data_IF_528851307320
#
_entry.id   IF_528851307320
#
_cell.length_a   1.000
_cell.length_b   1.000
_cell.length_c   1.000
_cell.angle_alpha   90.00
_cell.angle_beta   90.00
_cell.angle_gamma   90.00
#
_symmetry.space_group_name_H-M   'P 1'
#
loop_
_entity.id
_entity.type
_entity.pdbx_description
1 polymer ?
#
# COMPACT_ATOMS: atom_id res chain seq x y z
N UNK A 1 47.68 -56.06 16.70
CA UNK A 1 46.85 -54.90 16.44
C UNK A 1 45.79 -55.34 17.98
N UNK A 2 46.56 -54.34 18.96
CA UNK A 2 45.33 -54.64 20.52
C UNK A 2 44.03 -53.77 20.00
N UNK A 3 43.05 -54.64 20.65
CA UNK A 3 41.76 -54.37 20.08
C UNK A 3 41.27 -52.96 21.11
N UNK A 4 41.19 -52.21 21.00
CA UNK A 4 40.41 -51.21 21.92
C UNK A 4 39.18 -51.55 22.39
N UNK A 5 38.99 -51.43 23.67
CA UNK A 5 38.07 -52.13 24.59
C UNK A 5 37.12 -50.75 24.54
N UNK A 6 35.96 -51.05 23.82
CA UNK A 6 35.16 -50.00 23.52
C UNK A 6 34.46 -49.58 25.59
N UNK A 7 34.95 -48.72 26.35
CA UNK A 7 34.45 -48.14 27.70
C UNK A 7 33.05 -48.39 27.40
N UNK A 8 32.46 -49.30 27.58
CA UNK A 8 31.06 -49.39 28.01
C UNK A 8 30.44 -48.16 28.67
N UNK A 9 29.83 -47.22 28.68
CA UNK A 9 29.15 -46.32 29.67
C UNK A 9 28.44 -47.09 30.61
N UNK A 10 28.38 -46.43 31.95
CA UNK A 10 27.68 -46.78 32.89
C UNK A 10 26.14 -46.95 32.47
N UNK A 11 25.48 -47.89 33.23
CA UNK A 11 23.58 -47.78 32.85
C UNK A 11 22.73 -46.27 34.03
N UNK A 12 24.37 -45.65 34.94
CA UNK A 12 23.66 -44.73 35.57
C UNK A 12 23.77 -43.33 34.82
N UNK A 13 25.03 -43.37 33.99
CA UNK A 13 25.17 -42.35 33.35
C UNK A 13 24.58 -42.33 31.96
N UNK A 14 23.95 -43.52 31.54
CA UNK A 14 22.55 -43.37 30.67
C UNK A 14 21.53 -43.12 30.94
N UNK A 15 21.27 -43.09 32.50
CA UNK A 15 20.03 -42.35 33.32
C UNK A 15 20.01 -41.49 33.67
N UNK A 16 21.39 -40.62 33.86
CA UNK A 16 21.26 -39.09 33.96
C UNK A 16 21.36 -38.45 32.94
N UNK A 17 22.09 -38.78 31.46
CA UNK A 17 21.71 -38.17 30.36
C UNK A 17 20.13 -38.01 29.76
N UNK A 18 19.63 -39.42 29.59
CA UNK A 18 18.17 -39.30 29.58
C UNK A 18 17.33 -38.26 30.04
N UNK A 19 17.69 -38.29 31.17
CA UNK A 19 16.79 -37.50 32.72
C UNK A 19 17.47 -35.87 32.25
N UNK A 20 18.37 -35.87 32.08
CA UNK A 20 19.01 -34.43 31.99
C UNK A 20 18.61 -33.45 30.08
N UNK A 21 18.40 -34.55 29.22
CA UNK A 21 18.03 -34.53 28.11
C UNK A 21 16.35 -34.41 28.35
N UNK A 22 15.34 -34.98 28.96
CA UNK A 22 14.25 -34.63 29.56
C UNK A 22 13.52 -33.58 29.55
N UNK A 23 14.27 -33.52 31.22
CA UNK A 23 14.46 -31.69 31.76
C UNK A 23 14.53 -30.87 31.09
N UNK A 24 15.66 -30.55 30.06
CA UNK A 24 15.98 -29.73 28.65
C UNK A 24 14.85 -29.78 27.50
N UNK A 25 14.61 -30.72 27.30
CA UNK A 25 13.15 -30.86 26.19
C UNK A 25 12.14 -30.19 26.97
N UNK A 26 11.73 -30.71 28.01
CA UNK A 26 10.28 -29.94 28.69
C UNK A 26 10.36 -28.47 29.22
N UNK A 27 11.65 -27.63 29.48
CA UNK A 27 11.88 -26.45 29.76
C UNK A 27 11.87 -25.88 28.48
N UNK A 28 12.39 -26.50 27.46
CA UNK A 28 12.59 -25.96 26.03
C UNK A 28 11.36 -25.67 25.26
N UNK A 29 9.80 -26.87 25.73
CA UNK A 29 8.64 -26.92 25.27
C UNK A 29 7.83 -25.77 25.97
N UNK A 30 8.33 -25.85 27.44
CA UNK A 30 7.31 -24.50 28.42
C UNK A 30 7.94 -23.51 28.17
N UNK A 31 9.20 -23.45 27.68
CA UNK A 31 9.96 -21.91 27.01
C UNK A 31 8.94 -21.38 25.60
N UNK A 32 9.45 -22.33 24.75
CA UNK A 32 8.39 -21.90 23.23
C UNK A 32 7.18 -21.70 23.25
N UNK A 33 6.07 -22.57 24.41
CA UNK A 33 4.72 -22.79 24.94
C UNK A 33 4.61 -20.90 25.25
N UNK A 34 5.35 -20.61 26.37
CA UNK A 34 5.26 -19.51 27.00
C UNK A 34 5.67 -18.10 26.02
N UNK A 35 6.76 -17.86 25.26
CA UNK A 35 7.08 -17.56 23.98
C UNK A 35 6.33 -17.61 22.94
N UNK A 36 5.24 -18.70 22.53
CA UNK A 36 4.70 -18.52 21.15
C UNK A 36 4.23 -17.29 21.06
N UNK A 37 3.63 -16.66 21.50
CA UNK A 37 2.97 -15.31 21.37
C UNK A 37 3.84 -14.37 21.12
N UNK A 38 5.21 -14.48 21.40
CA UNK A 38 5.85 -13.48 20.73
C UNK A 38 6.58 -14.07 19.27
N UNK A 39 6.44 -16.03 19.02
CA UNK A 39 7.11 -16.30 17.97
C UNK A 39 6.22 -16.18 16.84
N UNK A 40 5.02 -15.99 16.91
CA UNK A 40 4.23 -15.27 16.13
C UNK A 40 4.82 -14.20 14.65
N UNK A 41 5.85 -13.10 15.88
CA UNK A 41 6.97 -12.28 15.08
C UNK A 41 7.91 -12.54 14.66
N UNK A 42 8.43 -13.97 14.68
CA UNK A 42 9.34 -14.77 14.15
C UNK A 42 9.19 -14.64 12.58
N UNK A 43 10.88 -14.19 11.72
CA UNK A 43 10.53 -14.61 10.39
C UNK A 43 10.44 -15.83 9.99
N UNK A 44 9.90 -16.02 8.90
CA UNK A 44 9.54 -17.82 8.62
C UNK A 44 11.09 -18.08 8.65
N UNK A 45 12.34 -17.82 8.30
CA UNK A 45 13.42 -18.10 8.26
C UNK A 45 14.18 -18.86 9.63
N UNK A 46 13.70 -17.54 10.23
CA UNK A 46 14.13 -17.83 11.85
C UNK A 46 13.11 -19.18 12.39
N UNK A 47 12.30 -19.38 11.79
CA UNK A 47 11.46 -20.18 12.91
C UNK A 47 11.97 -22.00 11.96
N UNK A 48 11.95 -21.63 10.51
CA UNK A 48 12.68 -23.05 10.07
C UNK A 48 14.07 -23.54 10.39
N UNK A 49 14.43 -22.67 10.40
CA UNK A 49 16.34 -22.66 11.30
C UNK A 49 16.04 -23.80 12.40
N UNK A 50 15.38 -23.35 13.30
CA UNK A 50 15.02 -23.39 14.67
C UNK A 50 14.29 -25.08 14.97
N UNK A 51 13.11 -25.36 13.61
CA UNK A 51 12.37 -26.26 13.53
C UNK A 51 13.57 -27.23 13.19
N UNK A 52 14.40 -27.20 12.17
CA UNK A 52 15.09 -28.04 11.78
C UNK A 52 16.33 -28.34 12.96
N UNK A 53 16.48 -27.42 13.46
CA UNK A 53 17.54 -27.96 14.78
C UNK A 53 16.94 -28.48 15.65
N UNK A 54 15.44 -28.22 15.92
CA UNK A 54 14.97 -29.44 17.03
C UNK A 54 14.64 -30.79 16.53
N UNK A 55 14.04 -30.26 15.56
CA UNK A 55 14.07 -31.92 14.54
C UNK A 55 15.63 -32.96 14.76
N UNK A 56 16.72 -32.06 14.46
CA UNK A 56 18.00 -33.31 14.62
C UNK A 56 17.69 -33.28 16.22
N UNK A 57 17.56 -32.86 17.00
CA UNK A 57 18.12 -32.85 17.98
C UNK A 57 17.45 -34.30 18.99
N UNK A 58 16.25 -33.80 18.49
CA UNK A 58 15.12 -35.12 18.59
C UNK A 58 15.05 -36.58 18.16
N UNK A 59 15.70 -36.44 16.98
CA UNK A 59 15.97 -37.37 16.09
C UNK A 59 17.50 -38.21 16.85
N UNK A 60 18.06 -37.41 17.18
CA UNK A 60 19.45 -38.12 17.90
C UNK A 60 19.35 -38.24 19.01
N UNK A 61 18.24 -37.60 19.69
CA UNK A 61 18.17 -37.90 21.04
C UNK A 61 17.62 -39.09 21.26
N UNK A 62 16.31 -38.99 20.30
CA UNK A 62 15.41 -40.64 20.05
C UNK A 62 16.04 -41.70 19.88
N UNK A 63 16.81 -41.93 19.30
CA UNK A 63 17.10 -43.13 18.79
C UNK A 63 19.20 -43.47 19.74
N UNK A 64 19.87 -42.72 19.89
CA UNK A 64 21.09 -42.70 20.18
C UNK A 64 20.65 -42.99 22.39
N UNK A 65 19.68 -42.34 22.99
CA UNK A 65 19.29 -42.38 23.96
C UNK A 65 18.81 -43.79 24.22
N UNK A 66 17.30 -43.67 23.99
CA UNK A 66 16.07 -44.31 24.05
C UNK A 66 16.35 -45.59 22.60
N UNK A 67 17.02 -45.94 22.45
CA UNK A 67 17.22 -46.87 20.85
C UNK A 67 16.05 -47.04 20.40
N UNK A 68 15.25 -46.39 20.13
CA UNK A 68 13.85 -46.30 19.71
C UNK A 68 14.51 -46.59 17.74
N UNK A 69 14.20 -47.87 17.92
CA UNK A 69 14.16 -48.24 16.29
C UNK A 69 12.76 -48.59 15.25
N UNK A 70 12.05 -46.84 14.62
CA UNK A 70 11.31 -47.34 13.78
C UNK A 70 11.52 -47.85 12.61
N UNK A 71 11.24 -48.18 11.85
CA UNK A 71 11.34 -49.01 10.28
C UNK A 71 10.15 -48.21 9.91
N UNK A 72 10.46 -47.54 8.49
CA UNK A 72 9.40 -47.01 7.35
C UNK A 72 9.68 -47.89 6.05
N UNK A 73 8.77 -48.80 5.43
CA UNK A 73 9.14 -49.76 4.22
C UNK A 73 8.25 -48.92 3.42
N UNK A 74 8.69 -48.52 1.85
CA UNK A 74 7.16 -48.23 1.20
C UNK A 74 7.67 -48.32 -0.24
N UNK A 75 6.80 -48.25 -1.29
CA UNK A 75 7.40 -48.75 -2.61
C UNK A 75 7.26 -47.23 -3.47
N UNK A 76 8.74 -46.69 -3.70
CA UNK A 76 8.49 -45.55 -4.35
C UNK A 76 9.19 -45.69 -5.72
N UNK A 77 9.01 -45.23 -7.00
CA UNK A 77 9.36 -44.99 -8.31
C UNK A 77 10.33 -46.21 -8.60
N UNK A 78 9.73 -47.47 -8.57
CA UNK A 78 10.42 -48.84 -8.95
C UNK A 78 11.33 -49.24 -7.83
N UNK A 79 11.35 -48.71 -6.73
CA UNK A 79 12.23 -49.09 -5.76
C UNK A 79 11.82 -49.49 -4.37
N UNK A 80 12.13 -50.47 -3.27
CA UNK A 80 11.60 -50.22 -1.81
C UNK A 80 12.36 -48.98 -1.13
N UNK A 81 11.88 -48.25 -0.77
CA UNK A 81 12.20 -46.63 0.29
C UNK A 81 12.23 -47.01 1.87
N UNK A 82 13.42 -47.83 1.97
CA UNK A 82 13.53 -48.08 3.60
C UNK A 82 14.08 -46.70 4.60
N UNK A 83 13.40 -46.15 5.08
CA UNK A 83 13.82 -45.14 6.39
C UNK A 83 13.82 -45.73 7.65
N UNK A 84 14.69 -45.11 8.31
CA UNK A 84 15.34 -45.80 9.63
C UNK A 84 14.90 -44.42 10.39
N UNK A 85 14.33 -44.74 11.94
CA UNK A 85 13.60 -44.18 12.63
C UNK A 85 13.95 -43.07 13.19
N UNK A 86 15.42 -42.88 13.02
CA UNK A 86 16.00 -40.83 13.50
C UNK A 86 15.18 -40.46 11.78
N UNK A 87 15.80 -40.77 10.27
CA UNK A 87 15.23 -40.19 9.56
C UNK A 87 13.85 -40.01 9.54
N UNK A 88 12.72 -40.91 9.82
CA UNK A 88 11.48 -40.94 10.28
C UNK A 88 11.00 -39.77 10.82
N UNK A 89 11.49 -39.91 12.35
CA UNK A 89 10.93 -38.60 13.41
C UNK A 89 11.74 -37.37 12.77
N UNK A 90 12.69 -37.54 12.13
CA UNK A 90 13.40 -35.93 11.72
C UNK A 90 12.22 -35.37 10.50
N UNK A 91 11.50 -35.83 9.50
CA UNK A 91 10.47 -36.13 8.34
C UNK A 91 9.42 -35.21 9.26
N UNK A 92 8.91 -36.46 9.88
CA UNK A 92 7.51 -36.08 10.40
C UNK A 92 7.81 -34.45 11.88
N UNK A 93 8.93 -34.44 12.20
CA UNK A 93 8.74 -33.26 12.48
C UNK A 93 8.87 -32.21 11.89
N UNK A 94 9.25 -32.24 10.96
CA UNK A 94 9.57 -31.01 9.56
C UNK A 94 8.27 -31.08 8.90
N UNK A 95 7.54 -32.16 8.65
CA UNK A 95 6.01 -31.82 8.37
C UNK A 95 5.15 -31.38 9.11
N UNK A 96 4.79 -31.70 10.14
CA UNK A 96 4.10 -31.05 11.53
C UNK A 96 4.15 -30.02 11.98
N UNK A 97 5.96 -29.63 11.78
CA UNK A 97 6.02 -28.11 11.81
C UNK A 97 5.89 -26.75 10.39
N UNK A 98 5.86 -27.26 8.92
CA UNK A 98 5.27 -27.02 8.34
C UNK A 98 3.74 -26.55 8.53
N UNK A 99 3.41 -27.97 8.81
CA UNK A 99 1.84 -27.74 8.84
C UNK A 99 0.99 -26.86 10.04
N UNK A 100 1.57 -26.45 11.30
CA UNK A 100 1.04 -25.74 12.09
C UNK A 100 2.42 -24.59 12.15
N UNK A 101 3.08 -24.50 11.03
CA UNK A 101 3.81 -23.06 10.91
C UNK A 101 2.09 -21.85 11.49
N UNK A 102 3.45 -21.30 12.63
CA UNK A 102 2.42 -19.83 12.61
C UNK A 102 2.42 -18.97 11.13
N UNK A 103 0.61 -19.13 10.74
CA UNK A 103 0.62 -18.27 9.91
C UNK A 103 0.01 -17.01 10.30
N UNK A 104 1.50 -15.86 10.41
CA UNK A 104 0.93 -14.67 10.81
C UNK A 104 -0.74 -14.06 10.33
N UNK A 105 -1.61 -14.09 11.62
CA UNK A 105 -2.56 -13.47 10.82
C UNK A 105 -2.86 -12.02 10.11
N UNK A 106 -3.68 -12.64 8.85
CA UNK A 106 -3.38 -11.90 7.90
C UNK A 106 -5.00 -10.78 8.12
N UNK A 107 -5.29 -9.72 7.48
CA UNK A 107 -6.98 -9.26 7.59
C UNK A 107 -6.40 -7.98 6.71
N UNK A 108 -7.94 -7.79 6.17
CA UNK A 108 -8.22 -6.53 4.87
C UNK A 108 -8.85 -5.62 5.41
N UNK A 109 -7.64 -4.48 4.63
CA UNK A 109 -8.67 -2.99 5.25
C UNK A 109 -9.59 -2.74 3.99
N UNK A 110 -10.43 -2.08 4.38
CA UNK A 110 -11.19 -0.67 3.51
C UNK A 110 -11.00 0.43 3.78
N UNK A 111 -11.22 1.02 2.73
CA UNK A 111 -10.90 2.69 2.89
C UNK A 111 -12.08 3.06 1.80
N UNK A 112 -13.20 4.19 2.52
CA UNK A 112 -14.14 4.78 2.15
C UNK A 112 -13.97 5.90 1.73
N UNK A 113 -13.81 6.66 0.68
CA UNK A 113 -13.45 7.65 -0.18
C UNK A 113 -14.79 9.15 -0.28
N UNK A 114 -14.67 9.67 0.16
CA UNK A 114 -15.65 11.00 0.52
C UNK A 114 -14.91 12.46 -0.51
N UNK A 115 -16.19 13.08 -0.98
CA UNK A 115 -15.06 13.82 -1.92
C UNK A 115 -15.02 15.54 -1.03
N UNK A 116 -15.83 14.99 0.09
CA UNK A 116 -15.77 16.58 1.19
C UNK A 116 -15.89 15.55 2.36
N UNK A 117 -16.02 16.47 3.76
CA UNK A 117 -16.20 15.96 5.26
C UNK A 117 -18.07 15.48 5.40
N UNK A 118 -18.77 16.14 4.07
CA UNK A 118 -20.45 15.87 5.00
C UNK A 118 -20.53 14.59 4.28
N UNK A 119 -19.51 13.94 4.01
CA UNK A 119 -19.58 11.90 3.44
C UNK A 119 -21.34 12.26 2.63
N UNK A 120 -21.43 13.55 1.79
CA UNK A 120 -22.65 13.32 0.74
C UNK A 120 -22.23 12.69 -0.70
N UNK A 121 -20.99 12.91 -0.67
CA UNK A 121 -20.18 12.02 -2.71
C UNK A 121 -19.32 11.53 -2.51
N UNK A 122 -19.59 9.95 -2.69
CA UNK A 122 -18.38 9.08 -2.99
C UNK A 122 -17.50 9.41 -4.08
N UNK A 123 -16.20 9.11 -3.89
CA UNK A 123 -15.43 9.25 -4.92
C UNK A 123 -15.14 8.47 -5.80
N UNK A 124 -15.68 8.09 -6.95
CA UNK A 124 -15.19 7.20 -8.10
C UNK A 124 -14.10 7.36 -8.87
N UNK A 125 -13.16 6.19 -9.06
CA UNK A 125 -11.66 6.68 -10.22
C UNK A 125 -10.31 7.47 -9.24
N UNK A 126 -9.25 7.07 -10.16
CA UNK A 126 -8.10 7.59 -9.33
C UNK A 126 -7.55 6.58 -8.65
N UNK A 127 -6.44 6.46 -8.15
CA UNK A 127 -5.49 5.45 -7.48
C UNK A 127 -4.80 6.38 -6.02
N UNK A 128 -5.16 5.34 -4.74
CA UNK A 128 -5.04 5.73 -3.53
C UNK A 128 -3.88 4.80 -2.95
N UNK A 129 -2.41 5.59 -2.86
CA UNK A 129 -1.46 5.03 -2.27
C UNK A 129 -1.27 5.26 -0.68
N UNK A 130 -0.65 3.93 -0.33
CA UNK A 130 -0.83 3.73 0.71
C UNK A 130 0.72 3.43 1.29
N UNK A 131 1.11 3.70 2.17
CA UNK A 131 2.32 3.34 2.87
C UNK A 131 2.21 3.02 4.55
N UNK A 132 2.33 1.46 4.29
CA UNK A 132 2.50 0.18 5.23
C UNK A 132 3.80 0.34 5.77
N UNK A 133 4.50 -0.54 4.95
CA UNK A 133 6.16 -0.76 5.69
C UNK A 133 6.33 -0.76 3.81
N UNK A 134 5.99 -0.66 3.13
CA UNK A 134 6.58 -0.70 1.34
C UNK A 134 5.35 0.28 0.52
N UNK A 135 5.64 1.14 -0.01
CA UNK A 135 4.69 1.97 -0.64
C UNK A 135 3.45 0.81 -1.55
N UNK A 136 2.20 0.81 -1.51
CA UNK A 136 1.48 -0.12 -1.93
C UNK A 136 0.42 0.71 -2.92
N UNK A 137 -0.37 0.34 -3.59
CA UNK A 137 -1.53 1.30 -4.62
C UNK A 137 -2.47 0.36 -4.90
N UNK A 138 -3.70 1.05 -4.70
CA UNK A 138 -5.12 0.06 -5.68
C UNK A 138 -6.00 1.08 -5.96
N UNK A 139 -6.57 1.28 -6.62
CA UNK A 139 -7.84 1.61 -7.93
C UNK A 139 -8.95 1.91 -6.34
N UNK A 140 -9.45 3.31 -6.73
CA UNK A 140 -10.89 3.63 -6.27
C UNK A 140 -11.75 3.31 -6.87
N UNK A 141 -12.58 2.35 -6.48
CA UNK A 141 -13.85 1.50 -7.38
C UNK A 141 -14.76 2.12 -6.25
N UNK A 142 -15.93 2.89 -7.26
CA UNK A 142 -17.09 2.91 -6.19
C UNK A 142 -16.96 3.85 -4.94
N UNK A 143 -16.15 4.83 -4.53
CA UNK A 143 -15.80 5.30 -3.50
C UNK A 143 -14.98 4.24 -2.20
N UNK A 144 -14.64 3.07 -2.82
CA UNK A 144 -14.01 2.45 -1.71
C UNK A 144 -12.51 1.43 -2.34
N UNK A 145 -11.98 1.54 -1.53
CA UNK A 145 -10.54 0.65 -2.10
C UNK A 145 -10.07 -0.73 -0.60
N UNK A 146 -9.92 -1.64 -1.30
CA UNK A 146 -9.55 -2.70 -0.12
C UNK A 146 -8.26 -3.08 -0.87
N UNK A 147 -7.30 -2.84 0.56
CA UNK A 147 -5.96 -3.81 0.57
C UNK A 147 -6.36 -5.19 1.52
N UNK A 148 -5.76 -6.34 1.02
CA UNK A 148 -5.82 -7.51 1.51
C UNK A 148 -4.59 -8.11 1.87
N UNK A 149 -4.94 -8.85 2.59
CA UNK A 149 -3.62 -10.29 3.35
C UNK A 149 -2.50 -9.09 4.26
N UNK A 150 -2.72 -8.32 4.59
CA UNK A 150 -2.01 -7.46 5.42
C UNK A 150 -1.69 -7.90 6.72
N UNK A 151 -0.28 -7.59 7.27
CA UNK A 151 -0.18 -8.26 8.55
C UNK A 151 -1.04 -8.04 9.24
N UNK A 152 -1.29 -8.89 10.70
CA UNK A 152 -2.06 -7.84 12.04
C UNK A 152 -0.93 -6.95 12.53
N UNK A 153 0.38 -7.21 12.34
CA UNK A 153 1.38 -6.08 13.16
C UNK A 153 1.25 -4.32 12.65
N UNK A 154 0.51 -4.59 11.47
CA UNK A 154 -0.06 -3.28 11.40
C UNK A 154 -1.04 -2.44 12.23
N UNK A 155 -2.09 -3.66 12.89
CA UNK A 155 -3.43 -2.99 13.53
C UNK A 155 -2.75 -2.00 14.68
N UNK A 156 -3.96 -0.93 14.82
CA UNK A 156 -2.95 0.03 16.02
C UNK A 156 -2.16 1.30 15.40
N UNK A 157 -1.69 0.57 14.08
CA UNK A 157 -0.50 1.60 13.90
C UNK A 157 -0.95 2.79 12.45
N UNK A 158 -0.20 3.94 12.89
CA UNK A 158 -0.48 5.08 12.08
C UNK A 158 0.06 4.80 10.40
N UNK A 159 -0.86 4.90 9.43
CA UNK A 159 -0.17 5.06 7.84
C UNK A 159 -0.36 6.07 7.66
N UNK A 160 0.35 6.53 6.56
CA UNK A 160 0.26 7.75 5.49
C UNK A 160 -0.15 7.10 4.34
N UNK A 161 -1.47 7.85 3.71
CA UNK A 161 -2.16 7.69 2.81
C UNK A 161 -2.10 8.97 1.78
N UNK A 162 -2.42 8.73 0.82
CA UNK A 162 -1.98 9.67 -0.46
C UNK A 162 -2.91 9.28 -1.52
N UNK A 163 -4.02 10.30 -2.07
CA UNK A 163 -5.29 9.92 -2.61
C UNK A 163 -4.55 10.86 -4.06
N UNK A 164 -4.63 9.85 -5.37
CA UNK A 164 -4.06 10.56 -6.75
C UNK A 164 -5.79 10.39 -7.61
N UNK A 165 -6.70 11.21 -7.22
CA UNK A 165 -7.15 11.65 -7.51
C UNK A 165 -7.79 12.97 -8.53
N UNK A 166 -8.74 12.69 -9.76
CA UNK A 166 -8.60 13.89 -10.98
C UNK A 166 -9.70 14.86 -10.37
N UNK A 167 -9.60 16.45 -9.83
CA UNK A 167 -10.23 17.15 -9.68
C UNK A 167 -9.84 17.66 -8.06
N UNK A 168 -9.16 16.60 -7.24
CA UNK A 168 -9.01 17.13 -6.46
C UNK A 168 -7.58 17.00 -5.65
N UNK A 169 -7.47 17.93 -4.14
CA UNK A 169 -5.87 17.94 -3.74
C UNK A 169 -5.12 16.80 -3.35
N UNK A 170 -4.19 16.73 -4.31
CA UNK A 170 -2.98 15.50 -3.40
C UNK A 170 -2.30 15.59 -2.50
N UNK A 171 -3.20 15.61 -1.27
CA UNK A 171 -2.74 15.98 0.42
C UNK A 171 -2.66 14.54 1.22
N UNK A 172 -1.45 14.38 1.47
CA UNK A 172 -1.53 12.85 2.40
C UNK A 172 -1.89 12.85 3.69
N UNK A 173 -2.28 12.23 4.33
CA UNK A 173 -3.31 12.11 5.66
C UNK A 173 -2.87 10.42 6.10
N UNK A 174 -2.48 11.20 7.84
CA UNK A 174 -2.18 10.14 8.99
C UNK A 174 -3.53 9.55 9.05
N UNK A 175 -3.76 8.51 9.03
CA UNK A 175 -4.59 7.27 9.27
C UNK A 175 -3.90 6.09 10.14
N UNK A 176 -5.65 5.85 11.58
CA UNK A 176 -4.59 5.13 12.44
C UNK A 176 -5.51 3.57 11.60
N UNK A 177 -4.80 2.17 11.89
CA UNK A 177 -5.67 1.23 11.21
C UNK A 177 -6.13 0.78 12.67
N UNK A 178 -7.79 0.73 12.50
CA UNK A 178 -8.34 0.28 13.66
C UNK A 178 -8.00 -1.21 14.07
N UNK A 179 -7.72 -1.65 15.83
CA UNK A 179 -7.76 -2.44 16.04
C UNK A 179 -7.97 -4.05 15.65
N UNK A 180 -9.71 -3.60 15.23
CA UNK A 180 -10.44 -5.23 14.69
C UNK A 180 -9.74 -5.67 13.55
N UNK A 181 -9.49 -4.47 12.68
CA UNK A 181 -8.75 -4.87 11.42
C UNK A 181 -9.62 -4.85 10.49
N UNK A 182 -11.18 -4.35 10.94
CA UNK A 182 -12.95 -4.91 10.16
C UNK A 182 -13.51 -3.29 9.97
N UNK A 183 -12.73 -2.81 11.01
CA UNK A 183 -13.58 -1.11 10.64
C UNK A 183 -12.94 -0.41 9.53
N UNK A 184 -13.99 -0.11 8.55
CA UNK A 184 -13.39 0.52 7.52
C UNK A 184 -13.12 2.13 7.97
N UNK A 185 -11.76 2.76 6.80
CA UNK A 185 -11.27 3.90 7.09
C UNK A 185 -12.00 4.59 6.08
N UNK A 186 -12.58 5.76 6.91
CA UNK A 186 -13.16 6.93 5.55
C UNK A 186 -12.13 7.97 5.95
N UNK A 187 -11.63 8.31 4.30
CA UNK A 187 -10.84 9.99 3.81
C UNK A 187 -11.83 10.31 3.48
N UNK A 188 -11.61 11.87 3.58
CA UNK A 188 -12.14 12.71 2.76
C UNK A 188 -11.37 13.48 1.90
N UNK A 189 -11.86 13.93 0.82
CA UNK A 189 -10.57 14.27 -0.14
C UNK A 189 -11.45 16.38 0.05
N UNK A 190 -10.22 16.82 -0.36
CA UNK A 190 -10.47 18.53 -0.88
C UNK A 190 -10.46 18.83 -2.10
N UNK A 191 -11.78 19.24 -2.80
CA UNK A 191 -12.11 19.34 -4.30
C UNK A 191 -11.40 20.92 -5.00
N UNK A 192 -10.47 20.54 -5.82
CA UNK A 192 -9.63 21.67 -6.72
C UNK A 192 -10.92 22.44 -7.16
N UNK A 193 -10.78 24.00 -7.05
CA UNK A 193 -11.62 25.00 -7.20
C UNK A 193 -11.30 24.35 -9.30
N UNK A 194 -12.30 24.77 -9.92
CA UNK A 194 -12.45 24.68 -11.34
C UNK A 194 -11.04 25.83 -11.97
N UNK A 195 -10.50 25.00 -12.83
CA UNK A 195 -9.40 26.21 -13.00
C UNK A 195 -9.22 26.17 -14.75
N UNK A 196 -9.77 27.43 -15.41
CA UNK A 196 -9.53 27.36 -16.96
C UNK A 196 -8.23 27.97 -17.03
N UNK A 197 -7.40 27.66 -18.23
CA UNK A 197 -6.44 28.48 -19.20
C UNK A 197 -7.43 28.58 -20.45
N UNK A 198 -7.32 30.13 -20.27
CA UNK A 198 -8.04 30.93 -21.11
C UNK A 198 -7.12 31.63 -22.09
N UNK A 199 -6.55 31.62 -23.42
CA UNK A 199 -6.07 32.47 -24.08
C UNK A 199 -6.77 32.80 -25.52
N UNK A 200 -6.07 33.70 -26.09
CA UNK A 200 -6.88 34.68 -27.11
C UNK A 200 -6.24 35.56 -27.60
N UNK A 201 -6.68 36.33 -28.83
CA UNK A 201 -6.02 37.07 -29.77
C UNK A 201 -6.96 38.24 -29.78
N UNK A 202 -6.18 39.24 -29.41
CA UNK A 202 -6.93 40.96 -29.59
C UNK A 202 -7.10 41.78 -31.01
N UNK A 203 -7.59 41.80 -31.91
CA UNK A 203 -7.51 42.06 -33.36
C UNK A 203 -8.56 43.48 -33.60
N UNK A 204 -7.67 44.30 -34.85
CA UNK A 204 -9.02 45.03 -35.29
C UNK A 204 -10.08 45.00 -36.41
N UNK A 205 -10.50 45.80 -36.74
CA UNK A 205 -11.14 45.27 -37.93
C UNK A 205 -10.82 44.97 -38.89
N UNK A 206 -9.41 44.91 -39.57
CA UNK A 206 -8.60 44.44 -40.68
C UNK A 206 -8.08 43.59 -39.85
N UNK A 207 -7.93 42.93 -39.14
CA UNK A 207 -7.33 41.78 -38.39
C UNK A 207 -5.87 41.97 -37.65
N UNK A 208 -5.46 43.04 -37.45
CA UNK A 208 -4.08 43.21 -37.24
C UNK A 208 -4.25 43.14 -35.85
N UNK A 209 -3.63 42.58 -34.95
CA UNK A 209 -3.23 42.61 -33.57
C UNK A 209 -3.11 43.55 -32.79
N UNK A 210 -3.92 44.41 -31.69
CA UNK A 210 -4.02 45.12 -30.98
C UNK A 210 -3.01 44.88 -29.60
N UNK A 211 -1.79 45.98 -29.46
CA UNK A 211 -1.05 45.80 -28.24
C UNK A 211 -1.87 46.31 -27.15
N UNK A 212 -1.51 46.11 -26.13
CA UNK A 212 -1.25 46.94 -24.47
C UNK A 212 -2.74 47.29 -24.40
N UNK A 213 -3.61 46.41 -24.53
CA UNK A 213 -5.30 46.44 -24.37
C UNK A 213 -5.66 45.73 -22.91
N UNK A 214 -6.61 46.74 -22.03
CA UNK A 214 -6.74 46.24 -20.27
C UNK A 214 -8.57 45.47 -21.26
N UNK A 215 -7.82 43.67 -20.98
CA UNK A 215 -8.97 42.92 -21.23
C UNK A 215 -9.88 42.70 -19.51
N UNK A 216 -10.94 42.71 -19.44
CA UNK A 216 -12.54 42.87 -18.11
C UNK A 216 -12.67 41.47 -18.23
N UNK A 217 -12.88 41.17 -17.33
CA UNK A 217 -13.72 39.60 -17.05
C UNK A 217 -14.78 39.56 -15.65
N UNK A 218 -15.56 38.97 -15.77
CA UNK A 218 -16.73 39.02 -14.87
C UNK A 218 -17.20 40.01 -13.88
N UNK A 219 -17.73 41.27 -14.63
CA UNK A 219 -17.88 42.56 -14.64
C UNK A 219 -16.11 43.04 -13.50
N UNK A 220 -15.05 42.90 -13.55
CA UNK A 220 -14.06 43.31 -13.21
C UNK A 220 -13.58 42.46 -12.33
N UNK A 221 -13.66 41.12 -11.86
CA UNK A 221 -13.20 40.40 -10.92
C UNK A 221 -11.68 40.26 -11.69
N UNK A 222 -11.42 39.92 -12.62
CA UNK A 222 -10.56 39.59 -13.51
C UNK A 222 -9.77 40.54 -14.41
N UNK A 223 -8.52 40.66 -14.16
CA UNK A 223 -8.36 41.85 -15.71
C UNK A 223 -6.81 41.09 -15.81
N UNK A 224 -6.56 41.29 -17.67
CA UNK A 224 -5.34 40.85 -18.26
C UNK A 224 -5.05 42.01 -18.80
N UNK A 225 -3.45 42.05 -19.33
CA UNK A 225 -3.35 43.04 -20.83
C UNK A 225 -3.08 42.61 -21.83
N UNK A 226 -2.86 42.24 -23.03
CA UNK A 226 -2.78 42.10 -24.36
C UNK A 226 -1.58 42.45 -24.45
N UNK A 227 -0.24 41.51 -25.03
CA UNK A 227 0.90 41.92 -24.91
C UNK A 227 0.89 42.46 -26.68
N UNK A 228 2.64 42.75 -26.51
CA UNK A 228 2.79 43.68 -28.29
C UNK A 228 2.38 42.75 -29.59
N UNK A 229 1.44 41.32 -29.44
CA UNK A 229 1.27 40.85 -30.41
C UNK A 229 -0.13 40.40 -30.69
N UNK A 230 -1.06 41.37 -29.78
CA UNK A 230 -2.57 41.34 -28.69
C UNK A 230 -3.09 40.07 -28.18
N UNK A 231 -1.82 39.25 -28.34
CA UNK A 231 -1.96 37.85 -27.28
C UNK A 231 -2.63 38.31 -25.86
N UNK A 232 -3.19 36.86 -25.24
CA UNK A 232 -3.17 37.51 -23.82
C UNK A 232 -3.58 35.62 -23.32
N UNK A 233 -3.40 35.88 -21.81
CA UNK A 233 -3.37 34.34 -21.15
C UNK A 233 -4.01 34.53 -19.81
N UNK A 234 -4.93 34.33 -19.35
CA UNK A 234 -5.34 34.50 -18.30
C UNK A 234 -6.01 32.94 -17.66
N UNK A 235 -6.28 32.41 -16.51
CA UNK A 235 -6.37 31.59 -15.69
C UNK A 235 -7.61 31.65 -14.70
N UNK A 236 -8.55 31.35 -15.37
CA UNK A 236 -9.72 31.82 -14.62
C UNK A 236 -10.54 30.25 -13.24
N UNK A 237 -10.96 31.02 -12.18
CA UNK A 237 -11.51 29.28 -11.39
C UNK A 237 -12.92 29.27 -11.92
N UNK A 238 -12.93 28.74 -12.91
CA UNK A 238 -14.52 28.63 -13.79
C UNK A 238 -14.48 26.71 -14.68
N UNK A 239 -15.34 26.64 -14.46
CA UNK A 239 -15.56 25.00 -15.59
C UNK A 239 -15.54 25.91 -17.00
N UNK A 240 -14.90 24.81 -17.87
CA UNK A 240 -14.88 25.01 -19.67
C UNK A 240 -16.41 25.03 -20.03
N UNK A 241 -17.04 26.01 -20.52
CA UNK A 241 -18.17 26.05 -21.10
C UNK A 241 -18.58 27.13 -20.68
N UNK A 242 -18.10 28.24 -19.39
CA UNK A 242 -18.40 29.22 -18.50
C UNK A 242 -18.92 30.15 -19.24
N UNK A 243 -19.64 30.61 -19.45
CA UNK A 243 -19.78 31.92 -20.02
C UNK A 243 -19.63 33.43 -19.35
N UNK A 244 -18.54 34.31 -19.73
CA UNK A 244 -18.65 35.37 -18.81
C UNK A 244 -18.70 36.43 -19.61
N UNK A 245 -18.77 37.99 -19.27
CA UNK A 245 -19.16 38.82 -20.27
C UNK A 245 -17.77 39.79 -20.25
N UNK A 246 -17.00 40.23 -21.06
CA UNK A 246 -16.04 40.14 -21.51
C UNK A 246 -15.70 41.80 -22.44
N UNK A 247 -15.01 42.46 -21.49
CA UNK A 247 -15.02 43.97 -21.78
C UNK A 247 -13.69 44.64 -22.09
N UNK A 248 -13.37 45.13 -23.37
CA UNK A 248 -11.48 45.47 -23.82
C UNK A 248 -12.32 46.91 -23.74
N UNK A 249 -10.98 47.58 -23.44
CA UNK A 249 -10.40 48.61 -22.74
C UNK A 249 -9.35 49.30 -23.51
N UNK A 250 -9.14 50.27 -24.35
CA UNK A 250 -8.64 50.82 -25.06
C UNK A 250 -8.08 52.72 -24.85
N UNK A 251 -7.20 52.91 -23.54
CA UNK A 251 -6.97 54.47 -23.77
C UNK A 251 -7.99 54.33 -22.46
N UNK A 252 -8.73 53.67 -21.74
CA UNK A 252 -9.87 53.98 -20.71
C UNK A 252 -10.88 54.12 -21.73
N UNK A 253 -11.45 53.58 -23.20
CA UNK A 253 -12.38 53.91 -23.87
C UNK A 253 -12.59 51.81 -24.13
N UNK A 254 -14.16 52.26 -23.75
CA UNK A 254 -14.53 50.93 -23.62
C UNK A 254 -14.82 50.52 -25.64
N UNK A 255 -14.06 49.59 -26.09
CA UNK A 255 -14.22 49.22 -27.32
C UNK A 255 -14.80 47.93 -27.76
N UNK A 256 -14.81 46.79 -27.02
CA UNK A 256 -15.44 45.87 -26.89
C UNK A 256 -16.18 44.81 -25.44
N UNK A 257 -17.87 44.74 -25.15
CA UNK A 257 -18.77 44.63 -24.73
C UNK A 257 -19.21 43.10 -25.18
N UNK A 258 -19.26 42.30 -24.82
CA UNK A 258 -19.89 40.96 -25.58
C UNK A 258 -19.91 39.77 -24.02
N UNK A 259 -20.67 38.80 -24.42
CA UNK A 259 -20.70 37.61 -23.41
C UNK A 259 -19.96 36.73 -23.93
N UNK A 260 -18.92 35.92 -23.64
CA UNK A 260 -18.56 34.95 -24.60
C UNK A 260 -18.16 32.99 -23.57
N UNK A 261 -18.28 32.26 -24.19
CA UNK A 261 -17.98 31.12 -23.87
C UNK A 261 -17.01 30.57 -23.92
N UNK A 262 -16.22 30.55 -22.50
CA UNK A 262 -14.84 30.17 -22.47
C UNK A 262 -14.87 28.52 -22.84
N UNK A 263 -13.72 28.27 -23.18
CA UNK A 263 -13.22 26.95 -23.25
C UNK A 263 -11.38 26.74 -23.99
N UNK A 264 -10.93 25.86 -22.70
CA UNK A 264 -9.49 25.58 -22.69
C UNK A 264 -9.23 25.02 -24.26
N UNK A 265 -10.05 24.58 -25.16
CA UNK A 265 -9.93 23.88 -26.56
C UNK A 265 -10.12 24.97 -27.66
N UNK A 266 -10.05 26.25 -27.52
CA UNK A 266 -10.71 26.97 -28.55
C UNK A 266 -10.36 28.69 -28.02
N UNK A 267 -9.50 28.73 -28.93
CA UNK A 267 -8.77 30.35 -28.53
C UNK A 267 -9.75 31.63 -28.58
N UNK A 268 -9.68 32.56 -28.18
CA UNK A 268 -10.75 33.44 -28.13
C UNK A 268 -10.42 34.72 -28.86
N UNK A 269 -10.92 34.52 -30.09
CA UNK A 269 -10.30 36.47 -30.55
C UNK A 269 -11.31 37.05 -30.56
N UNK A 270 -10.92 38.42 -29.91
CA UNK A 270 -11.59 39.71 -29.71
C UNK A 270 -11.42 40.44 -30.71
N UNK A 271 -11.99 41.31 -31.50
CA UNK A 271 -12.36 42.05 -32.43
C UNK A 271 -13.08 43.58 -32.28
N UNK A 272 -11.94 44.36 -32.63
CA UNK A 272 -12.51 45.59 -31.75
C UNK A 272 -13.08 46.41 -32.77
N UNK A 273 -14.52 47.03 -31.84
CA UNK A 273 -15.01 48.12 -32.81
C UNK A 273 -14.47 49.64 -33.30
N UNK A 274 -14.21 49.75 -34.27
CA UNK A 274 -13.60 51.08 -34.78
C UNK A 274 -12.37 51.89 -33.53
N UNK A 275 -11.24 51.89 -34.06
CA UNK A 275 -9.70 52.44 -33.37
C UNK A 275 -10.08 53.52 -32.89
#
# INVERSE_FOLDING_TARGET
>A
MPAEANKAVSPLSWVIITGLGFVLFVGAAVTLMIFSNKSANMSAQVYFFLLIFAALIASGFLFGALKAHAKYSGQLHNGTLALGGPAVIFCLIIYFGLKLSPTADSFDIKFIVFADESKNELVDGGVLKVLFNKPDSARVENGTVIFNDLPASLLGKRITVTPAVAGYYRQSQQVTIPLDGHTSIELHLKKKPDSLKVSGLVVDIQGQPVPDVLIVLADGQYKTNADQLGNFILILPIKDGTELPVRVYMGKKLRFNSTQIFSSKVPLTLQLNKL
#
